data_IF_299577118001
#
_entry.id   IF_299577118001
#
_cell.length_a   1.000
_cell.length_b   1.000
_cell.length_c   1.000
_cell.angle_alpha   90.00
_cell.angle_beta   90.00
_cell.angle_gamma   90.00
#
_symmetry.space_group_name_H-M   'P 1'
#
loop_
_entity.id
_entity.type
_entity.pdbx_description
1 polymer ?
#
# COMPACT_ATOMS: atom_id res chain seq x y z
N UNK A 1 -45.12 -34.41 30.09
CA UNK A 1 -46.36 -34.25 29.27
C UNK A 1 -45.60 -33.42 28.23
N UNK A 2 -45.55 -34.53 26.60
CA UNK A 2 -45.82 -33.82 25.09
C UNK A 2 -44.95 -32.98 24.92
N UNK A 3 -43.77 -32.81 24.38
CA UNK A 3 -43.93 -32.49 22.32
C UNK A 3 -44.17 -31.29 21.92
N UNK A 4 -42.97 -30.76 21.26
CA UNK A 4 -43.32 -31.11 19.63
C UNK A 4 -41.67 -30.04 19.13
N UNK A 5 -40.96 -30.80 18.87
CA UNK A 5 -39.48 -30.35 17.81
C UNK A 5 -40.56 -30.10 16.61
N UNK A 6 -40.11 -29.11 16.30
CA UNK A 6 -40.16 -28.93 14.24
C UNK A 6 -38.67 -29.47 13.80
N UNK A 7 -38.86 -30.17 12.79
CA UNK A 7 -37.87 -30.46 11.74
C UNK A 7 -38.09 -30.38 10.47
N UNK A 8 -37.35 -29.50 9.71
CA UNK A 8 -37.53 -29.46 8.39
C UNK A 8 -36.02 -29.68 7.27
N UNK A 9 -35.76 -30.86 6.75
CA UNK A 9 -34.41 -30.81 6.63
C UNK A 9 -34.08 -30.55 4.72
N UNK A 10 -33.14 -30.45 4.73
CA UNK A 10 -33.12 -29.66 3.21
C UNK A 10 -32.04 -30.12 2.38
N UNK A 11 -32.20 -31.16 1.60
CA UNK A 11 -31.40 -31.85 0.85
C UNK A 11 -30.80 -31.26 -0.44
N UNK A 12 -29.52 -31.33 -0.32
CA UNK A 12 -29.16 -30.80 -1.69
C UNK A 12 -28.30 -32.19 -2.41
N UNK A 13 -28.28 -32.68 -3.67
CA UNK A 13 -28.19 -33.67 -4.42
C UNK A 13 -26.42 -33.37 -5.12
N UNK A 14 -25.62 -34.32 -4.99
CA UNK A 14 -24.55 -34.38 -5.35
C UNK A 14 -25.27 -34.49 -7.46
N UNK A 15 -24.26 -33.51 -8.11
CA UNK A 15 -24.42 -33.43 -9.54
C UNK A 15 -23.02 -33.62 -10.37
N UNK A 16 -22.56 -34.80 -10.41
CA UNK A 16 -21.36 -34.94 -10.84
C UNK A 16 -21.78 -35.30 -12.52
N UNK A 17 -20.96 -34.13 -13.41
CA UNK A 17 -20.93 -33.79 -15.24
C UNK A 17 -20.16 -34.56 -15.53
N UNK A 18 -19.80 -35.87 -16.02
CA UNK A 18 -19.03 -36.88 -16.78
C UNK A 18 -19.24 -36.09 -18.18
N UNK A 19 -18.36 -35.48 -18.96
CA UNK A 19 -17.93 -35.54 -20.38
C UNK A 19 -17.28 -36.73 -20.82
N UNK A 20 -18.11 -37.77 -21.75
CA UNK A 20 -17.46 -38.55 -22.40
C UNK A 20 -17.39 -37.85 -23.57
N UNK A 21 -16.22 -37.97 -24.46
CA UNK A 21 -15.59 -37.57 -26.18
C UNK A 21 -15.68 -39.36 -26.25
N UNK A 22 -16.35 -39.89 -27.14
CA UNK A 22 -15.99 -41.09 -27.94
C UNK A 22 -15.16 -40.55 -29.53
N UNK A 23 -14.34 -41.07 -29.79
CA UNK A 23 -13.80 -40.82 -31.08
C UNK A 23 -14.09 -41.70 -32.50
N UNK A 24 -13.29 -41.71 -33.19
CA UNK A 24 -13.27 -42.50 -34.17
C UNK A 24 -12.19 -42.36 -35.23
N UNK A 25 -11.14 -43.81 -35.73
CA UNK A 25 -9.74 -43.75 -36.02
C UNK A 25 -9.50 -43.44 -37.22
N UNK A 26 -8.68 -43.30 -38.00
CA UNK A 26 -7.82 -43.46 -39.37
C UNK A 26 -6.74 -43.26 -39.50
N UNK A 27 -5.90 -43.96 -39.43
CA UNK A 27 -4.59 -43.89 -40.15
C UNK A 27 -4.14 -44.50 -41.27
N UNK A 28 -2.82 -43.71 -42.25
CA UNK A 28 -1.52 -44.71 -42.68
C UNK A 28 -0.90 -43.52 -43.41
N UNK A 29 0.07 -43.57 -43.36
CA UNK A 29 1.47 -42.91 -43.67
C UNK A 29 1.25 -42.55 -45.71
N UNK A 30 1.60 -41.75 -46.07
CA UNK A 30 3.18 -41.61 -46.82
C UNK A 30 3.86 -40.58 -47.28
N UNK A 31 5.08 -40.86 -47.72
CA UNK A 31 5.99 -40.15 -47.61
C UNK A 31 6.26 -38.69 -48.63
N UNK A 32 6.29 -37.70 -48.60
CA UNK A 32 7.64 -36.76 -49.30
C UNK A 32 7.76 -35.21 -49.08
N UNK A 33 9.10 -34.94 -48.59
CA UNK A 33 9.75 -33.49 -48.94
C UNK A 33 9.29 -32.04 -48.30
N UNK A 34 10.09 -31.48 -47.56
CA UNK A 34 10.30 -30.26 -47.97
C UNK A 34 9.63 -29.12 -47.40
N UNK A 35 10.22 -28.21 -45.81
CA UNK A 35 10.97 -26.94 -46.17
C UNK A 35 11.62 -27.16 -44.41
N UNK A 36 12.39 -26.88 -44.35
CA UNK A 36 12.53 -26.27 -43.27
C UNK A 36 13.23 -24.57 -43.37
N UNK A 37 12.73 -23.84 -42.68
CA UNK A 37 13.04 -22.56 -42.23
C UNK A 37 13.40 -22.33 -40.55
N UNK A 38 14.99 -22.73 -40.78
CA UNK A 38 15.21 -21.93 -39.41
C UNK A 38 15.16 -20.36 -39.29
N UNK A 39 14.88 -20.03 -38.52
CA UNK A 39 14.70 -18.55 -38.10
C UNK A 39 15.79 -18.21 -36.70
N UNK A 40 16.62 -18.30 -37.15
CA UNK A 40 18.12 -17.59 -35.96
C UNK A 40 16.90 -16.45 -35.41
N UNK A 41 17.00 -16.48 -33.82
CA UNK A 41 16.65 -15.57 -32.97
C UNK A 41 18.01 -15.75 -32.25
N UNK A 42 19.30 -15.44 -32.41
CA UNK A 42 20.21 -14.64 -31.37
C UNK A 42 19.70 -13.93 -30.91
N UNK A 43 19.07 -13.34 -29.85
CA UNK A 43 18.75 -12.19 -29.12
C UNK A 43 19.69 -12.50 -27.73
N UNK A 44 20.31 -11.33 -28.05
CA UNK A 44 21.64 -11.47 -26.68
C UNK A 44 20.71 -11.08 -25.65
N UNK A 45 20.73 -12.26 -24.91
CA UNK A 45 20.13 -11.87 -23.57
C UNK A 45 21.13 -10.76 -22.69
N UNK A 46 21.07 -9.98 -22.81
CA UNK A 46 22.23 -8.54 -22.22
C UNK A 46 22.25 -8.92 -20.52
N UNK A 47 23.98 -9.31 -20.74
CA UNK A 47 24.42 -9.41 -19.54
C UNK A 47 24.64 -8.19 -19.41
N UNK A 48 23.71 -7.90 -18.58
CA UNK A 48 24.63 -7.09 -17.18
C UNK A 48 24.37 -5.31 -17.94
N UNK A 49 22.59 -5.26 -17.26
CA UNK A 49 22.98 -3.33 -16.67
C UNK A 49 22.65 -3.78 -15.05
N UNK A 50 23.98 -3.77 -14.17
CA UNK A 50 24.17 -3.49 -13.07
C UNK A 50 22.68 -2.65 -12.48
N UNK A 51 21.72 -3.82 -11.61
CA UNK A 51 20.65 -3.22 -11.08
C UNK A 51 21.24 -2.24 -10.00
N UNK A 52 22.08 -0.91 -10.23
CA UNK A 52 22.60 -0.20 -9.13
C UNK A 52 21.00 0.74 -8.34
N UNK A 53 20.66 -0.18 -7.27
CA UNK A 53 19.76 0.63 -6.69
C UNK A 53 19.17 1.59 -6.70
N UNK A 54 18.24 1.87 -7.29
CA UNK A 54 17.85 3.28 -7.57
C UNK A 54 17.23 3.78 -6.25
N UNK A 55 18.59 5.03 -5.91
CA UNK A 55 17.93 5.93 -4.70
C UNK A 55 16.55 6.55 -5.11
N UNK A 56 16.16 6.33 -3.63
CA UNK A 56 14.82 7.79 -3.55
C UNK A 56 15.50 8.86 -3.07
N UNK A 57 15.00 10.25 -3.79
CA UNK A 57 16.15 11.24 -2.67
C UNK A 57 15.05 11.41 -1.18
N UNK A 58 15.87 12.07 -0.68
CA UNK A 58 15.16 12.68 0.69
C UNK A 58 14.06 13.57 0.47
N UNK A 59 13.25 13.40 1.74
CA UNK A 59 11.74 13.58 1.27
C UNK A 59 11.27 14.86 2.40
N UNK A 60 10.65 15.98 2.46
CA UNK A 60 10.20 16.77 3.69
C UNK A 60 9.04 16.65 3.05
N UNK A 61 7.94 16.72 3.80
CA UNK A 61 6.54 16.80 3.84
C UNK A 61 6.34 17.52 5.14
N UNK A 62 5.61 18.41 4.38
CA UNK A 62 5.34 20.00 5.20
C UNK A 62 3.76 20.30 5.41
N UNK A 63 3.23 19.43 5.82
CA UNK A 63 1.61 19.20 6.18
C UNK A 63 0.55 19.82 6.69
N UNK A 64 -0.64 20.13 6.34
CA UNK A 64 -2.07 20.74 7.02
C UNK A 64 -2.78 19.62 7.27
N UNK A 65 -3.02 19.03 7.88
CA UNK A 65 -4.20 17.67 8.37
C UNK A 65 -5.02 18.20 8.99
N UNK A 66 -6.66 18.26 8.46
CA UNK A 66 -7.77 18.02 9.37
C UNK A 66 -7.91 17.22 9.76
N UNK A 67 -9.14 16.80 11.01
CA UNK A 67 -9.77 15.46 11.28
C UNK A 67 -11.07 15.52 10.63
N UNK A 68 -11.40 14.40 10.30
CA UNK A 68 -12.32 14.55 9.02
C UNK A 68 -13.65 14.09 10.29
N UNK A 69 -14.86 14.95 10.05
CA UNK A 69 -15.61 14.89 10.90
C UNK A 69 -17.09 14.43 10.91
N UNK A 70 -16.93 13.89 9.42
CA UNK A 70 -18.53 13.39 8.66
C UNK A 70 -18.19 12.32 7.35
N UNK A 71 -17.17 11.12 7.99
CA UNK A 71 -16.61 10.68 7.20
C UNK A 71 -18.02 9.26 7.47
N UNK A 72 -18.23 8.38 6.44
CA UNK A 72 -19.09 7.31 6.16
C UNK A 72 -18.57 6.46 6.06
N UNK A 73 -18.56 5.47 6.52
CA UNK A 73 -17.93 3.72 5.97
C UNK A 73 -18.89 2.92 5.18
N UNK A 74 -20.08 3.47 5.00
CA UNK A 74 -21.32 3.19 4.04
C UNK A 74 -21.25 4.05 2.40
N UNK A 75 -20.29 4.74 2.67
CA UNK A 75 -20.52 5.62 1.25
C UNK A 75 -19.11 5.96 1.27
N UNK A 76 -18.51 5.59 -0.76
CA UNK A 76 -17.48 6.19 -1.29
C UNK A 76 -17.02 7.72 -1.15
N UNK A 77 -16.49 8.15 -0.32
CA UNK A 77 -16.29 9.71 -0.22
C UNK A 77 -15.31 10.27 -0.76
N UNK A 78 -15.11 11.03 -1.85
CA UNK A 78 -13.99 11.67 -2.07
C UNK A 78 -13.21 12.78 -1.23
N UNK A 79 -11.97 13.17 -1.43
CA UNK A 79 -11.71 14.50 -0.73
C UNK A 79 -12.11 15.31 -0.24
N UNK A 80 -12.89 15.91 -1.65
CA UNK A 80 -13.72 17.08 -1.42
C UNK A 80 -14.99 16.89 -0.71
N UNK A 81 -15.54 15.95 -0.41
CA UNK A 81 -16.28 15.55 0.62
C UNK A 81 -16.07 15.90 2.30
N UNK A 82 -14.77 15.47 2.78
CA UNK A 82 -14.33 15.81 4.23
C UNK A 82 -14.80 17.31 4.30
N UNK A 83 -15.26 17.00 5.91
CA UNK A 83 -15.99 18.29 6.20
C UNK A 83 -14.53 18.02 7.79
N UNK A 84 -13.90 19.16 8.39
CA UNK A 84 -12.56 19.09 8.95
C UNK A 84 -13.27 19.94 9.70
N UNK A 85 -12.63 19.38 11.27
CA UNK A 85 -12.54 19.91 12.32
C UNK A 85 -11.42 20.37 12.73
N UNK A 86 -11.14 21.39 12.54
CA UNK A 86 -9.71 22.17 12.97
C UNK A 86 -8.78 21.99 11.95
N UNK A 87 -7.41 21.96 11.87
CA UNK A 87 -5.89 22.08 11.04
C UNK A 87 -4.71 21.95 11.82
N UNK A 88 -3.98 20.81 11.80
CA UNK A 88 -2.70 20.39 12.76
C UNK A 88 -1.91 20.94 11.76
N UNK A 89 -0.67 21.33 11.97
CA UNK A 89 0.80 21.14 11.35
C UNK A 89 1.38 19.89 11.44
N UNK A 90 1.84 19.54 10.63
CA UNK A 90 3.08 18.01 10.69
C UNK A 90 3.26 18.07 9.44
N UNK A 91 5.11 18.05 9.85
CA UNK A 91 6.10 17.86 9.23
C UNK A 91 6.61 16.56 9.68
N UNK A 92 6.92 15.76 8.04
CA UNK A 92 7.49 14.05 8.39
C UNK A 92 8.90 14.41 7.16
N UNK A 93 9.72 13.59 7.79
CA UNK A 93 10.67 13.50 6.73
C UNK A 93 11.20 12.09 6.63
N UNK A 94 11.42 11.66 5.17
CA UNK A 94 11.82 10.36 4.66
C UNK A 94 13.23 10.73 4.41
N UNK A 95 14.10 9.81 4.58
CA UNK A 95 15.47 9.59 3.99
C UNK A 95 15.34 9.26 2.44
N UNK A 96 16.66 9.08 1.70
CA UNK A 96 17.42 8.88 1.03
C UNK A 96 17.47 7.28 1.27
N UNK A 97 16.59 6.34 0.51
CA UNK A 97 16.94 5.09 0.44
C UNK A 97 16.94 4.04 -1.06
N UNK A 98 17.52 3.35 -0.71
CA UNK A 98 17.29 2.68 -1.83
C UNK A 98 15.91 2.33 -2.20
N UNK A 99 15.31 2.34 -3.94
CA UNK A 99 14.26 2.57 -4.30
C UNK A 99 13.86 0.64 -4.22
N UNK A 100 12.66 0.20 -3.56
CA UNK A 100 11.81 -0.99 -3.44
C UNK A 100 11.57 -1.38 -5.11
N UNK A 101 12.65 -2.72 -5.08
CA UNK A 101 12.19 -3.43 -6.60
C UNK A 101 11.38 -5.13 -6.58
N UNK A 102 10.85 -5.26 -5.01
CA UNK A 102 10.05 -6.19 -4.53
C UNK A 102 8.87 -5.41 -4.11
N UNK A 103 8.03 -7.25 -4.60
CA UNK A 103 6.52 -6.28 -4.30
C UNK A 103 6.04 -6.05 -2.63
N UNK A 104 4.92 -5.22 -2.25
CA UNK A 104 4.84 -5.23 -0.99
C UNK A 104 4.92 -6.16 -0.21
N UNK A 105 5.20 -6.37 1.49
CA UNK A 105 5.46 -7.30 1.96
C UNK A 105 3.89 -7.85 2.37
N UNK A 106 3.78 -9.07 2.18
CA UNK A 106 2.49 -9.32 3.43
C UNK A 106 1.97 -8.78 4.47
N UNK A 107 0.95 -8.57 5.16
CA UNK A 107 0.41 -8.36 6.11
C UNK A 107 1.32 -9.06 7.37
N UNK A 108 1.55 -10.50 6.96
CA UNK A 108 1.82 -11.39 8.22
C UNK A 108 3.49 -11.05 7.85
N UNK A 109 4.53 -10.60 6.53
CA UNK A 109 5.67 -10.71 7.18
C UNK A 109 6.20 -9.67 8.04
N UNK A 110 7.50 -10.31 8.48
CA UNK A 110 8.20 -9.41 9.63
C UNK A 110 8.29 -8.13 8.99
N UNK A 111 8.27 -6.97 9.64
CA UNK A 111 8.47 -5.57 9.13
C UNK A 111 9.72 -5.50 8.77
N UNK A 112 10.04 -4.87 7.17
CA UNK A 112 10.94 -4.68 6.87
C UNK A 112 12.05 -3.77 7.42
N UNK A 113 13.46 -3.20 7.69
CA UNK A 113 14.41 -2.67 8.31
C UNK A 113 13.88 -1.09 7.74
N UNK A 114 13.32 -0.04 8.84
CA UNK A 114 13.14 1.24 8.54
C UNK A 114 14.33 1.86 8.60
N UNK A 115 14.90 2.59 7.94
CA UNK A 115 15.86 4.07 8.42
C UNK A 115 15.63 4.73 9.54
N UNK A 116 17.03 4.52 10.38
CA UNK A 116 16.69 5.63 11.52
C UNK A 116 16.15 6.81 11.57
N UNK A 117 16.51 7.58 10.32
CA UNK A 117 16.63 8.85 10.20
C UNK A 117 14.49 8.95 9.77
N UNK A 118 14.14 8.91 9.42
CA UNK A 118 13.04 8.21 9.15
C UNK A 118 12.00 9.25 10.72
N UNK A 119 11.51 10.19 10.43
CA UNK A 119 10.93 10.79 12.02
C UNK A 119 9.75 11.56 11.19
N UNK A 120 9.07 11.63 12.93
CA UNK A 120 8.24 13.58 12.36
C UNK A 120 8.88 14.52 12.82
N UNK A 121 9.49 15.40 12.76
CA UNK A 121 9.91 16.29 12.92
C UNK A 121 9.30 17.58 14.01
N UNK A 122 8.04 17.83 13.41
CA UNK A 122 7.09 18.83 13.88
C UNK A 122 5.74 18.11 13.80
N UNK A 123 5.08 18.23 15.12
CA UNK A 123 3.30 17.80 15.55
C UNK A 123 3.26 18.70 16.82
N UNK A 124 3.14 20.05 16.48
CA UNK A 124 2.53 20.91 17.83
C UNK A 124 1.25 20.95 18.46
N UNK A 125 0.23 19.70 18.05
CA UNK A 125 -1.01 19.86 18.11
C UNK A 125 -0.80 18.57 18.71
N UNK A 126 0.47 17.21 18.60
CA UNK A 126 -0.01 16.17 19.39
C UNK A 126 -0.59 15.02 18.42
N UNK A 127 -1.32 15.28 17.46
CA UNK A 127 -2.04 14.05 16.63
C UNK A 127 -1.46 12.90 16.34
N UNK A 128 -0.17 12.86 16.66
CA UNK A 128 0.42 11.76 16.82
C UNK A 128 1.38 11.60 18.02
N UNK A 129 1.00 12.50 18.84
CA UNK A 129 1.59 12.43 20.33
C UNK A 129 2.46 11.18 21.00
N UNK A 130 1.28 9.93 20.56
CA UNK A 130 1.40 8.76 20.90
C UNK A 130 2.25 7.81 20.25
N UNK A 131 2.86 8.29 19.22
CA UNK A 131 4.10 7.67 18.26
C UNK A 131 5.19 8.64 18.20
N UNK A 132 5.18 10.07 19.11
CA UNK A 132 6.41 10.52 19.32
C UNK A 132 7.52 10.09 20.07
N UNK A 133 8.49 9.71 19.41
CA UNK A 133 9.99 9.28 19.92
C UNK A 133 9.86 7.60 19.95
N UNK A 134 8.89 7.04 19.02
CA UNK A 134 9.12 6.19 18.52
C UNK A 134 9.29 5.52 17.48
N UNK A 135 10.14 4.74 16.61
CA UNK A 135 10.70 4.44 15.36
C UNK A 135 9.76 4.37 15.06
N UNK A 136 9.72 4.35 13.00
CA UNK A 136 8.20 3.81 12.68
C UNK A 136 8.80 2.05 12.53
N UNK A 137 7.75 1.03 12.75
CA UNK A 137 8.24 0.02 12.79
C UNK A 137 8.43 -0.29 11.47
N UNK A 138 7.27 -0.06 10.44
CA UNK A 138 7.61 -0.33 9.22
C UNK A 138 7.41 0.69 8.18
N UNK A 139 8.03 0.64 7.08
CA UNK A 139 7.91 1.84 5.95
C UNK A 139 8.09 1.62 4.30
N UNK A 140 6.71 0.94 3.71
CA UNK A 140 6.48 0.70 2.66
C UNK A 140 6.64 1.84 1.40
N UNK A 141 8.05 2.03 0.76
CA UNK A 141 8.02 3.07 0.27
C UNK A 141 7.91 3.01 -1.33
N UNK A 142 6.74 3.57 -2.14
CA UNK A 142 6.88 3.11 -3.54
C UNK A 142 6.88 4.31 -4.08
N UNK A 143 7.37 5.30 -3.78
CA UNK A 143 7.71 6.94 -4.37
C UNK A 143 8.04 6.72 -5.71
N UNK A 144 7.39 7.64 -6.77
CA UNK A 144 5.94 8.81 -6.13
C UNK A 144 4.90 8.29 -5.93
N UNK A 145 4.68 7.02 -5.87
CA UNK A 145 2.89 6.32 -5.95
C UNK A 145 2.59 6.68 -5.14
N UNK A 146 2.86 5.95 -3.70
CA UNK A 146 2.68 5.64 -2.33
C UNK A 146 3.46 5.62 -1.77
N UNK A 147 3.06 6.20 -0.20
CA UNK A 147 4.41 5.26 0.97
C UNK A 147 3.36 4.91 2.00
N UNK A 148 3.49 4.20 2.80
CA UNK A 148 2.52 3.33 3.97
C UNK A 148 3.66 3.51 4.96
N UNK A 149 3.17 4.07 6.19
CA UNK A 149 4.09 3.68 7.39
C UNK A 149 3.13 3.39 9.11
N UNK A 150 3.76 2.42 9.43
CA UNK A 150 3.40 2.21 10.87
C UNK A 150 4.39 2.59 11.68
N UNK A 151 3.62 3.45 13.01
CA UNK A 151 4.56 3.65 14.01
C UNK A 151 4.17 2.99 15.14
N UNK A 152 4.45 2.58 16.34
CA UNK A 152 4.03 1.60 17.47
C UNK A 152 3.50 3.08 18.28
N UNK A 153 2.21 3.01 18.81
CA UNK A 153 1.82 3.47 19.83
C UNK A 153 1.92 2.83 20.93
N UNK A 154 1.50 1.49 21.09
CA UNK A 154 1.81 0.63 22.35
C UNK A 154 2.01 -1.03 21.43
N UNK A 155 2.24 -2.04 22.40
CA UNK A 155 2.54 -3.23 22.04
C UNK A 155 0.48 -3.81 21.12
N UNK A 156 -0.29 -3.19 21.53
CA UNK A 156 -1.42 -3.48 21.10
C UNK A 156 -2.04 -2.22 20.06
N UNK A 157 -1.23 -1.68 19.60
CA UNK A 157 -1.70 -0.31 18.76
C UNK A 157 -0.52 0.22 17.81
N UNK A 158 -1.22 0.46 16.61
CA UNK A 158 -0.28 1.75 15.73
C UNK A 158 -0.95 2.85 15.27
N UNK A 159 -0.22 3.68 14.47
CA UNK A 159 -0.39 4.88 14.30
C UNK A 159 -0.14 4.53 12.39
N UNK A 160 -1.53 4.85 11.46
CA UNK A 160 -1.18 4.24 10.42
C UNK A 160 -1.01 5.48 9.54
N UNK A 161 0.08 5.58 8.57
CA UNK A 161 0.26 7.14 8.28
C UNK A 161 0.20 6.82 6.65
N UNK A 162 -0.97 7.19 5.55
CA UNK A 162 -0.05 7.03 4.03
C UNK A 162 0.17 8.37 3.18
N UNK A 163 0.89 8.27 2.70
CA UNK A 163 1.57 9.26 1.45
C UNK A 163 0.81 8.96 0.29
N UNK A 164 0.41 9.68 -0.35
CA UNK A 164 -0.28 9.07 -1.87
C UNK A 164 -0.74 10.46 -2.66
N UNK A 165 -1.75 10.62 -3.84
CA UNK A 165 -1.35 11.36 -4.92
C UNK A 165 -0.17 12.66 -4.89
N UNK A 166 0.76 11.93 -5.42
CA UNK A 166 2.47 12.71 -5.58
C UNK A 166 1.87 13.38 -6.39
N UNK A 167 2.10 14.92 -6.88
CA UNK A 167 2.00 15.18 -7.91
C UNK A 167 3.26 15.94 -7.97
N UNK A 168 4.43 15.30 -8.92
CA UNK A 168 5.51 15.95 -9.13
C UNK A 168 5.82 17.46 -9.49
N UNK A 169 5.12 17.77 -10.27
CA UNK A 169 4.85 18.97 -11.07
C UNK A 169 4.45 20.22 -9.78
N UNK A 170 3.44 19.83 -9.37
CA UNK A 170 3.33 20.67 -7.86
C UNK A 170 4.10 20.49 -6.72
N UNK A 171 5.32 19.74 -6.43
CA UNK A 171 6.20 19.35 -5.17
C UNK A 171 4.74 19.08 -3.75
N UNK A 172 3.51 18.32 -4.46
CA UNK A 172 2.83 18.10 -3.49
C UNK A 172 2.28 16.69 -3.10
N UNK A 173 1.77 16.48 -2.08
CA UNK A 173 0.91 15.09 -1.90
C UNK A 173 -0.17 15.30 -0.93
N UNK A 174 -1.11 14.18 -0.82
CA UNK A 174 -1.68 14.29 0.13
C UNK A 174 -1.47 13.24 1.27
N UNK A 175 -1.88 13.22 2.81
CA UNK A 175 -1.22 12.53 3.68
C UNK A 175 -2.89 12.51 4.30
N UNK A 176 -3.14 10.94 4.62
CA UNK A 176 -3.93 10.56 5.48
C UNK A 176 -3.23 9.44 6.59
N UNK A 177 -3.76 10.07 7.81
CA UNK A 177 -3.07 9.16 9.05
C UNK A 177 -4.24 8.84 10.41
N UNK A 178 -4.26 7.89 10.54
CA UNK A 178 -5.22 7.32 12.23
C UNK A 178 -4.11 6.49 12.79
N UNK A 179 -5.38 5.55 13.67
CA UNK A 179 -4.63 4.51 14.04
C UNK A 179 -5.31 3.77 13.74
N UNK A 180 -4.50 2.31 13.51
CA UNK A 180 -4.59 1.10 13.14
C UNK A 180 -5.74 0.52 13.28
N UNK A 181 -6.05 0.52 14.81
CA UNK A 181 -7.18 -0.05 15.37
C UNK A 181 -8.87 0.42 14.54
N UNK A 182 -8.56 2.34 15.09
CA UNK A 182 -9.52 2.87 13.97
C UNK A 182 -9.75 2.82 12.58
N UNK A 183 -8.87 2.53 12.49
CA UNK A 183 -8.96 2.00 10.70
C UNK A 183 -10.16 1.05 10.36
N UNK A 184 -9.84 0.08 11.57
CA UNK A 184 -11.23 -0.90 10.70
C UNK A 184 -12.42 -0.86 11.28
N UNK A 185 -12.27 -0.11 12.50
CA UNK A 185 -13.73 0.17 13.28
C UNK A 185 -14.61 1.61 12.80
N UNK A 186 -13.65 2.61 12.26
CA UNK A 186 -13.92 3.91 11.37
C UNK A 186 -13.99 4.54 12.28
N UNK A 187 -13.13 4.34 13.69
CA UNK A 187 -13.65 5.87 14.69
C UNK A 187 -13.01 7.28 14.24
N UNK A 188 -13.83 8.07 14.28
CA UNK A 188 -13.69 9.59 13.59
C UNK A 188 -13.03 10.06 13.98
N UNK A 189 -12.86 9.95 15.22
CA UNK A 189 -11.59 10.95 16.59
C UNK A 189 -10.33 10.66 16.64
N UNK A 190 -9.42 9.61 15.09
CA UNK A 190 -8.65 10.13 14.67
C UNK A 190 -8.56 9.45 13.55
N UNK A 191 -9.36 10.31 12.83
CA UNK A 191 -9.04 10.33 11.20
C UNK A 191 -8.52 11.38 10.86
N UNK A 192 -7.69 11.47 9.86
CA UNK A 192 -6.55 13.00 9.81
C UNK A 192 -6.59 12.70 7.84
N UNK A 193 -6.62 13.93 7.34
CA UNK A 193 -6.71 13.98 6.05
C UNK A 193 -6.25 15.47 5.56
N UNK A 194 -5.06 15.41 4.58
CA UNK A 194 -4.70 16.66 4.47
C UNK A 194 -3.61 17.07 3.38
N UNK A 195 -3.19 18.26 2.63
CA UNK A 195 -2.04 18.46 1.75
C UNK A 195 -1.07 18.79 2.42
N UNK A 196 0.43 18.24 2.01
CA UNK A 196 1.53 18.09 2.41
C UNK A 196 2.62 18.95 1.28
N UNK A 197 3.25 20.25 1.37
CA UNK A 197 4.05 20.73 0.42
C UNK A 197 5.33 19.76 0.19
N UNK A 198 5.65 19.19 -0.74
CA UNK A 198 7.31 18.51 -0.58
C UNK A 198 8.21 19.14 -1.27
N UNK A 199 9.68 18.65 0.16
CA UNK A 199 10.69 19.26 -0.42
C UNK A 199 11.54 17.92 -0.96
N UNK A 200 12.07 17.81 -2.27
CA UNK A 200 13.66 16.73 -2.40
C UNK A 200 14.17 17.22 -2.48
N UNK A 201 15.36 16.00 -1.74
CA UNK A 201 17.25 16.04 -2.35
C UNK A 201 17.64 17.26 -1.17
N UNK A 202 18.59 17.64 -1.42
CA UNK A 202 19.05 18.24 -1.02
C UNK A 202 18.18 19.69 0.03
N UNK A 203 17.08 20.05 -0.18
CA UNK A 203 16.01 21.21 0.12
C UNK A 203 15.43 20.35 1.17
N UNK A 204 15.68 18.83 1.08
CA UNK A 204 14.93 18.38 2.31
C UNK A 204 15.87 18.04 3.67
N UNK A 205 16.56 17.65 2.92
CA UNK A 205 17.91 17.20 3.84
C UNK A 205 18.05 18.27 4.72
N UNK A 206 18.09 19.91 4.04
CA UNK A 206 18.80 21.11 5.13
C UNK A 206 17.43 21.37 5.77
N UNK A 207 16.33 21.26 5.49
CA UNK A 207 15.00 21.63 6.05
C UNK A 207 14.81 20.66 7.39
N UNK A 208 15.66 19.69 7.53
CA UNK A 208 15.07 18.41 8.07
C UNK A 208 16.43 18.36 9.41
N UNK A 209 17.31 19.33 9.55
CA UNK A 209 18.27 19.89 10.51
C UNK A 209 18.12 21.05 11.09
#
# INVERSE_FOLDING_TARGET
MIVRLGAAALLATAGVTTVTLVGNRGGASTKHSAAAVAQDQAGAAGAGESDLAKMLPARLLDCKLGRISNFDPNKEQSPSEYIFDGVHSFRLFLPSIPARTTPPPDSTSPPEPVDPKTRILADPDGIASNAVGHPFDRVVDFWPQRVEMTAPVSDVAAKLVIIDQVSAAQNAATMFMTNANDAVTFDLKHLYYGRCAVSIGEAATASAN
#
